data_IF_029019481851
#
_entry.id   IF_029019481851
#
_cell.length_a   1.000
_cell.length_b   1.000
_cell.length_c   1.000
_cell.angle_alpha   90.00
_cell.angle_beta   90.00
_cell.angle_gamma   90.00
#
_symmetry.space_group_name_H-M   'P 1'
#
loop_
_entity.id
_entity.type
_entity.pdbx_description
1 polymer ?
#
# COMPACT_ATOMS: atom_id res chain seq x y z
N UNK A 1 -33.45 11.63 -17.27
CA UNK A 1 -31.95 11.94 -16.58
C UNK A 1 -31.44 10.77 -16.23
N UNK A 2 -30.07 10.23 -16.39
CA UNK A 2 -28.91 9.52 -16.22
C UNK A 2 -29.14 9.38 -14.54
N UNK A 3 -29.17 8.23 -13.36
CA UNK A 3 -28.57 8.17 -12.48
C UNK A 3 -27.99 7.30 -11.77
N UNK A 4 -27.15 7.88 -10.79
CA UNK A 4 -25.72 7.18 -10.49
C UNK A 4 -26.46 5.38 -10.48
N UNK A 5 -28.36 5.01 -10.31
CA UNK A 5 -28.71 3.23 -10.54
C UNK A 5 -28.11 2.68 -11.61
N UNK A 6 -28.56 3.50 -12.72
CA UNK A 6 -28.44 2.84 -13.86
C UNK A 6 -26.48 3.16 -13.95
N UNK A 7 -26.20 3.69 -13.78
CA UNK A 7 -24.33 3.90 -13.95
C UNK A 7 -23.92 2.27 -13.03
N UNK A 8 -24.38 2.23 -11.59
CA UNK A 8 -23.84 0.80 -11.32
C UNK A 8 -24.56 -0.29 -11.89
N UNK A 9 -25.79 -0.35 -12.53
CA UNK A 9 -26.49 -1.29 -13.27
C UNK A 9 -25.63 -1.54 -14.14
N UNK A 10 -25.19 -0.68 -15.28
CA UNK A 10 -24.64 -0.86 -16.12
C UNK A 10 -23.18 -0.99 -16.23
N UNK A 11 -22.53 -0.39 -15.32
CA UNK A 11 -20.92 -0.90 -14.96
C UNK A 11 -21.14 -2.46 -14.65
N UNK A 12 -21.65 -2.55 -13.75
CA UNK A 12 -22.07 -4.19 -13.53
C UNK A 12 -22.48 -5.12 -15.04
N UNK A 13 -22.83 -4.68 -15.57
CA UNK A 13 -23.13 -5.96 -16.49
C UNK A 13 -21.95 -5.40 -17.78
N UNK A 14 -21.34 -4.45 -17.86
CA UNK A 14 -20.20 -4.13 -18.89
C UNK A 14 -19.19 -4.63 -18.12
N UNK A 15 -18.77 -4.83 -16.91
CA UNK A 15 -17.44 -5.23 -16.15
C UNK A 15 -16.60 -3.78 -16.41
N UNK A 16 -16.97 -2.54 -17.24
CA UNK A 16 -15.67 -1.41 -16.68
C UNK A 16 -16.89 0.00 -17.32
N UNK A 17 -16.06 1.19 -16.76
CA UNK A 17 -16.74 2.05 -17.04
C UNK A 17 -17.75 2.67 -18.16
N UNK A 18 -18.98 3.09 -18.14
CA UNK A 18 -19.95 2.95 -19.45
C UNK A 18 -19.50 4.82 -20.00
N UNK A 19 -18.96 4.46 -21.45
CA UNK A 19 -18.70 5.53 -22.49
C UNK A 19 -20.55 6.24 -22.87
N UNK A 20 -19.93 7.62 -23.29
CA UNK A 20 -21.47 8.07 -23.54
C UNK A 20 -22.44 7.02 -24.78
N UNK A 21 -21.40 6.98 -25.74
CA UNK A 21 -22.55 5.63 -26.56
C UNK A 21 -23.01 4.93 -26.60
N UNK A 22 -22.46 4.24 -24.96
CA UNK A 22 -22.73 2.73 -24.52
C UNK A 22 -24.19 3.46 -23.79
N UNK A 23 -24.20 4.56 -23.11
CA UNK A 23 -25.19 4.93 -22.33
C UNK A 23 -26.03 5.00 -22.94
N UNK A 24 -26.50 5.60 -24.10
CA UNK A 24 -27.57 5.73 -25.17
C UNK A 24 -27.54 4.30 -25.85
N UNK A 25 -26.86 4.09 -26.10
CA UNK A 25 -27.38 2.48 -26.49
C UNK A 25 -28.18 1.54 -25.81
N UNK A 26 -28.13 1.74 -24.11
CA UNK A 26 -28.99 0.96 -23.17
C UNK A 26 -30.14 1.88 -22.59
N UNK A 27 -30.11 2.87 -23.36
CA UNK A 27 -31.45 3.92 -22.40
C UNK A 27 -32.46 3.04 -22.75
N UNK A 28 -32.92 3.04 -23.46
CA UNK A 28 -34.58 2.08 -23.50
C UNK A 28 -34.48 0.81 -22.78
N UNK A 29 -34.02 0.13 -22.85
CA UNK A 29 -33.54 -1.41 -22.37
C UNK A 29 -33.44 -0.90 -20.65
N UNK A 30 -32.73 0.29 -20.20
CA UNK A 30 -32.86 0.70 -18.74
C UNK A 30 -33.62 0.16 -18.10
N UNK A 31 -34.84 0.90 -17.74
CA UNK A 31 -36.23 0.07 -16.91
C UNK A 31 -36.47 -1.53 -16.72
N UNK A 32 -36.25 -2.24 -17.79
CA UNK A 32 -36.01 -3.50 -17.76
C UNK A 32 -34.78 -3.76 -16.94
N UNK A 33 -33.81 -3.50 -17.54
CA UNK A 33 -32.39 -3.68 -16.48
C UNK A 33 -33.13 -3.41 -14.83
N UNK A 34 -33.13 -2.04 -14.55
CA UNK A 34 -33.59 -1.86 -13.63
C UNK A 34 -34.44 -2.78 -12.68
N UNK A 35 -35.20 -2.92 -13.54
CA UNK A 35 -36.10 -4.26 -12.81
C UNK A 35 -35.53 -5.41 -12.63
N UNK A 36 -34.75 -5.59 -13.12
CA UNK A 36 -34.20 -7.34 -13.30
C UNK A 36 -33.11 -7.03 -12.48
N UNK A 37 -31.71 -5.89 -12.20
CA UNK A 37 -31.14 -5.82 -11.37
C UNK A 37 -30.90 -4.61 -10.52
N UNK A 38 -32.05 -4.08 -10.20
CA UNK A 38 -32.12 -3.32 -9.23
C UNK A 38 -32.34 -3.45 -7.89
N UNK A 39 -32.83 -4.65 -7.14
CA UNK A 39 -32.60 -5.61 -6.25
C UNK A 39 -31.28 -6.21 -5.89
N UNK A 40 -30.51 -6.56 -6.94
CA UNK A 40 -29.11 -7.53 -7.08
C UNK A 40 -28.30 -6.27 -6.34
N UNK A 41 -27.81 -5.46 -6.71
CA UNK A 41 -27.08 -3.98 -6.09
C UNK A 41 -27.22 -3.41 -4.41
N UNK A 42 -28.74 -3.67 -3.64
CA UNK A 42 -28.56 -3.17 -2.06
C UNK A 42 -28.37 -4.76 -1.23
N UNK A 43 -27.58 -5.07 -1.12
CA UNK A 43 -27.08 -5.84 0.02
C UNK A 43 -28.09 -5.70 1.17
N UNK A 44 -29.28 -5.37 1.40
CA UNK A 44 -29.87 -5.47 2.89
C UNK A 44 -28.91 -5.62 3.71
N UNK A 45 -28.98 -4.36 4.74
CA UNK A 45 -28.23 -4.30 5.39
C UNK A 45 -28.12 -5.58 6.60
N UNK A 46 -29.39 -5.90 7.08
CA UNK A 46 -29.48 -7.72 7.61
C UNK A 46 -28.36 -8.51 7.00
N UNK A 47 -28.42 -8.34 5.79
CA UNK A 47 -27.47 -9.82 5.07
C UNK A 47 -26.21 -9.42 4.80
N UNK A 48 -25.77 -7.84 4.69
CA UNK A 48 -24.26 -7.26 5.11
C UNK A 48 -23.80 -7.88 6.05
N UNK A 49 -24.62 -8.02 7.66
CA UNK A 49 -23.84 -8.17 8.66
C UNK A 49 -24.08 -9.65 8.69
N UNK A 50 -25.08 -10.27 8.02
CA UNK A 50 -24.95 -11.92 8.16
C UNK A 50 -23.40 -12.19 7.53
N UNK A 51 -23.33 -11.62 6.22
CA UNK A 51 -21.46 -12.04 5.74
C UNK A 51 -20.71 -11.82 6.46
N UNK A 52 -20.73 -10.07 7.54
CA UNK A 52 -19.08 -9.89 8.16
C UNK A 52 -19.36 -11.06 9.26
N UNK A 53 -20.41 -10.96 9.71
CA UNK A 53 -20.51 -11.77 11.19
C UNK A 53 -20.19 -13.21 10.73
N UNK A 54 -20.17 -13.99 9.28
CA UNK A 54 -19.49 -15.18 8.95
C UNK A 54 -18.07 -15.12 9.12
N UNK A 55 -17.37 -13.88 8.58
CA UNK A 55 -16.18 -14.12 8.70
C UNK A 55 -15.14 -13.58 10.16
N UNK A 56 -14.60 -14.27 10.03
CA UNK A 56 -13.92 -14.30 11.61
C UNK A 56 -11.83 -14.64 11.52
N UNK A 57 -11.23 -13.41 12.04
CA UNK A 57 -9.98 -13.19 12.14
C UNK A 57 -9.16 -13.48 13.04
N UNK A 58 -9.05 -14.83 14.07
CA UNK A 58 -8.54 -15.13 15.05
C UNK A 58 -6.67 -15.18 14.87
N UNK A 59 -6.32 -14.73 16.20
CA UNK A 59 -4.78 -14.65 16.19
C UNK A 59 -4.70 -16.25 17.26
N UNK A 60 -4.03 -17.01 17.11
CA UNK A 60 -3.54 -17.99 17.82
C UNK A 60 -2.31 -17.94 18.31
N UNK A 61 -2.53 -17.85 19.59
CA UNK A 61 -1.18 -17.54 20.49
C UNK A 61 -0.04 -18.21 20.17
N UNK A 62 -0.79 -19.61 20.62
CA UNK A 62 0.20 -20.81 20.40
C UNK A 62 1.13 -20.81 19.26
N UNK A 63 0.89 -20.24 17.63
CA UNK A 63 1.46 -20.11 16.99
C UNK A 63 2.13 -18.79 16.28
N UNK A 64 1.38 -17.93 17.06
CA UNK A 64 1.85 -16.23 17.05
C UNK A 64 1.32 -16.15 15.46
N UNK A 65 0.19 -17.27 14.69
CA UNK A 65 -0.36 -16.74 13.29
C UNK A 65 -1.81 -15.85 13.36
N UNK A 66 -2.26 -15.53 12.55
CA UNK A 66 -3.46 -15.18 12.41
C UNK A 66 -4.14 -16.80 11.88
N UNK A 67 -5.83 -16.86 12.07
CA UNK A 67 -6.35 -17.88 11.15
C UNK A 67 -7.40 -16.66 10.62
N UNK A 68 -8.30 -17.58 9.61
CA UNK A 68 -9.46 -17.27 8.99
C UNK A 68 -10.67 -18.27 8.95
N UNK A 69 -11.10 -17.78 9.51
CA UNK A 69 -12.35 -18.98 9.88
C UNK A 69 -13.74 -18.13 8.91
N UNK A 70 -14.20 -18.81 8.01
CA UNK A 70 -15.68 -18.58 7.21
C UNK A 70 -17.14 -19.69 7.36
N UNK A 71 -17.73 -19.28 8.52
CA UNK A 71 -19.10 -19.74 8.58
C UNK A 71 -20.12 -19.79 7.73
N UNK A 72 -19.92 -19.07 6.78
CA UNK A 72 -21.27 -19.40 5.80
C UNK A 72 -20.66 -20.24 4.53
N UNK A 73 -21.74 -20.77 4.17
CA UNK A 73 -21.28 -22.11 3.47
C UNK A 73 -20.68 -21.26 1.67
N UNK A 74 -21.91 -20.44 1.46
CA UNK A 74 -21.80 -19.24 0.22
C UNK A 74 -19.62 -19.01 0.03
N UNK A 75 -19.45 -18.54 1.16
CA UNK A 75 -18.25 -18.07 1.13
C UNK A 75 -17.16 -18.78 0.76
N UNK A 76 -16.25 -18.87 -0.62
CA UNK A 76 -15.51 -19.98 -0.98
C UNK A 76 -13.93 -19.40 -0.05
N UNK A 77 -13.96 -18.04 -0.28
CA UNK A 77 -12.63 -17.49 0.04
C UNK A 77 -12.51 -16.15 0.49
N UNK A 78 -11.90 -14.98 1.41
CA UNK A 78 -11.78 -14.12 1.25
C UNK A 78 -10.54 -13.14 0.72
N UNK A 79 -10.90 -12.26 0.38
CA UNK A 79 -9.06 -11.53 -0.56
C UNK A 79 -9.00 -10.03 0.91
N UNK A 80 -7.66 -10.19 1.05
CA UNK A 80 -7.27 -8.94 1.28
C UNK A 80 -6.50 -7.87 0.30
N UNK A 81 -6.28 -6.87 0.56
CA UNK A 81 -5.76 -5.98 -0.05
C UNK A 81 -4.15 -6.40 0.24
N UNK A 82 -3.04 -6.30 -0.96
CA UNK A 82 -1.86 -6.80 -0.27
C UNK A 82 -0.81 -6.32 0.76
N UNK A 83 -0.98 -5.52 1.50
CA UNK A 83 -1.01 -4.56 2.43
C UNK A 83 -1.34 -5.36 3.77
N UNK A 84 -2.65 -5.45 3.43
CA UNK A 84 -2.72 -6.21 4.82
C UNK A 84 -2.65 -7.71 5.40
N UNK A 85 -2.88 -8.33 3.92
CA UNK A 85 -2.48 -9.55 3.63
C UNK A 85 -1.04 -9.59 3.90
N UNK A 86 -0.06 -8.78 3.99
CA UNK A 86 1.33 -8.69 4.05
C UNK A 86 1.12 -8.77 5.58
N UNK A 87 0.27 -7.80 6.42
CA UNK A 87 0.82 -7.60 7.65
C UNK A 87 0.05 -8.63 8.45
N UNK A 88 -0.93 -9.43 8.14
CA UNK A 88 -1.69 -10.47 8.86
C UNK A 88 -0.38 -11.94 8.23
N UNK A 89 0.17 -11.90 7.26
CA UNK A 89 1.23 -13.03 7.35
C UNK A 89 0.49 -14.20 6.11
N UNK A 90 -0.09 -13.91 5.53
CA UNK A 90 -0.68 -14.28 4.21
C UNK A 90 0.23 -14.65 3.20
N UNK A 91 0.65 -15.72 2.78
CA UNK A 91 1.09 -16.34 1.65
C UNK A 91 0.43 -15.83 0.52
N UNK A 92 -0.76 -15.97 -0.08
CA UNK A 92 -1.79 -15.91 -1.01
C UNK A 92 -3.08 -15.08 -0.47
N UNK A 93 -3.28 -13.56 -0.31
CA UNK A 93 -3.76 -12.98 0.43
C UNK A 93 -4.90 -12.45 -0.70
N UNK A 94 -4.68 -13.28 -2.09
CA UNK A 94 -5.76 -12.57 -2.42
C UNK A 94 -7.09 -13.80 -2.57
N UNK A 95 -6.63 -15.17 -2.13
CA UNK A 95 -7.26 -16.70 -2.00
C UNK A 95 -7.02 -17.15 -0.78
N UNK A 96 -7.47 -16.54 0.66
CA UNK A 96 -7.98 -17.26 1.54
C UNK A 96 -8.73 -17.47 1.80
N UNK A 97 -8.35 -18.97 2.27
CA UNK A 97 -9.32 -20.44 2.37
C UNK A 97 -10.19 -20.27 3.88
N UNK A 98 -10.84 -21.01 4.61
CA UNK A 98 -11.92 -21.22 5.35
C UNK A 98 -10.80 -22.47 6.15
N UNK A 99 -10.32 -21.68 7.19
CA UNK A 99 -9.26 -22.55 8.35
C UNK A 99 -8.18 -22.07 7.66
N UNK A 100 -7.62 -21.26 7.00
CA UNK A 100 -6.24 -21.20 6.30
C UNK A 100 -5.69 -20.24 7.51
N UNK A 101 -4.94 -21.00 7.85
CA UNK A 101 -3.74 -20.21 9.32
C UNK A 101 -2.64 -19.09 8.34
N UNK A 102 -2.35 -18.01 8.46
CA UNK A 102 -1.05 -17.55 8.14
C UNK A 102 0.34 -18.27 7.89
N UNK A 103 1.18 -18.35 7.03
CA UNK A 103 2.25 -18.62 6.66
C UNK A 103 3.16 -18.27 7.83
N UNK A 104 3.17 -16.61 7.60
CA UNK A 104 4.16 -15.82 8.46
C UNK A 104 3.48 -14.96 9.56
N UNK A 105 4.10 -14.45 10.55
CA UNK A 105 4.16 -13.74 11.56
C UNK A 105 3.51 -12.74 11.27
N UNK A 106 2.68 -12.15 12.34
CA UNK A 106 2.52 -10.31 11.80
C UNK A 106 3.21 -9.37 11.76
N UNK A 107 3.13 -9.17 10.98
CA UNK A 107 3.94 -7.88 10.63
C UNK A 107 3.37 -6.23 10.59
N UNK A 108 3.03 -5.99 12.22
CA UNK A 108 2.67 -4.95 12.15
C UNK A 108 3.34 -3.30 11.82
N UNK A 109 4.90 -3.43 11.33
CA UNK A 109 5.26 -2.59 10.44
C UNK A 109 4.99 -2.36 9.19
N UNK A 110 4.00 -3.09 8.59
CA UNK A 110 3.81 -3.57 7.61
C UNK A 110 4.78 -3.47 6.42
N UNK A 111 6.12 -4.19 6.38
CA UNK A 111 7.28 -4.16 5.88
C UNK A 111 8.11 -3.37 5.83
N UNK A 112 8.11 -1.72 6.19
CA UNK A 112 8.74 -0.76 6.27
C UNK A 112 9.36 -0.34 7.67
N UNK A 113 10.67 -0.68 7.39
CA UNK A 113 11.80 -1.15 8.38
C UNK A 113 12.73 -0.36 8.55
N UNK A 114 12.98 0.43 6.78
CA UNK A 114 14.15 1.59 6.47
C UNK A 114 13.97 1.77 5.47
N UNK A 115 13.91 3.50 5.03
CA UNK A 115 14.00 3.59 3.82
C UNK A 115 15.30 4.33 3.73
N UNK A 116 15.63 4.35 2.06
CA UNK A 116 16.96 5.13 1.49
C UNK A 116 16.64 6.17 1.41
N UNK A 117 17.70 6.93 1.28
CA UNK A 117 17.26 8.38 0.85
C UNK A 117 18.21 8.39 -0.03
N UNK A 118 18.00 9.05 -1.21
CA UNK A 118 18.85 9.39 -2.74
C UNK A 118 18.82 10.65 -2.83
N UNK A 119 20.17 11.35 -3.57
CA UNK A 119 20.09 12.60 -3.93
C UNK A 119 20.20 12.56 -5.04
N UNK A 120 19.64 12.94 -6.33
CA UNK A 120 19.93 12.48 -7.44
C UNK A 120 21.36 13.67 -8.12
N UNK A 121 21.99 12.79 -8.41
CA UNK A 121 23.24 13.91 -9.27
C UNK A 121 24.24 14.96 -7.92
N UNK A 122 23.53 14.63 -6.54
CA UNK A 122 24.34 15.73 -5.97
C UNK A 122 25.72 14.93 -5.29
N UNK A 123 25.95 13.49 -5.33
CA UNK A 123 26.72 12.78 -5.01
C UNK A 123 27.64 12.03 -6.16
N UNK A 124 28.58 10.98 -6.54
CA UNK A 124 28.98 9.53 -6.73
C UNK A 124 28.28 8.93 -6.18
N UNK A 125 27.61 8.26 -7.60
CA UNK A 125 26.63 6.65 -7.33
C UNK A 125 27.50 5.85 -6.72
N UNK A 126 26.40 4.89 -6.05
CA UNK A 126 26.63 4.16 -5.02
C UNK A 126 25.76 2.66 -6.03
N UNK A 127 26.35 1.02 -5.90
CA UNK A 127 26.06 0.25 -6.37
C UNK A 127 24.83 0.13 -5.44
N UNK A 128 23.76 -0.16 -5.67
CA UNK A 128 22.50 -0.24 -4.64
C UNK A 128 21.79 -1.85 -5.42
N UNK A 129 21.88 -3.04 -5.18
CA UNK A 129 21.42 -3.79 -6.00
C UNK A 129 22.26 -4.26 -6.90
N UNK A 130 21.22 -4.29 -8.33
CA UNK A 130 21.34 -4.25 -9.29
C UNK A 130 21.11 -2.74 -10.03
N UNK A 131 21.12 -1.45 -9.06
CA UNK A 131 21.25 -0.33 -9.18
C UNK A 131 22.22 0.56 -9.12
N UNK A 132 22.44 1.43 -10.05
CA UNK A 132 24.12 2.41 -9.45
C UNK A 132 22.58 4.23 -9.85
N UNK A 133 23.11 4.15 -8.08
CA UNK A 133 22.26 5.45 -7.66
C UNK A 133 22.80 6.54 -7.03
N UNK A 134 22.56 7.54 -6.52
CA UNK A 134 22.91 8.56 -5.36
C UNK A 134 22.46 8.43 -4.58
N UNK A 135 22.94 7.50 -3.40
CA UNK A 135 22.69 7.21 -2.10
C UNK A 135 23.28 7.93 -0.72
N UNK A 136 22.66 8.63 -0.08
CA UNK A 136 23.31 9.27 1.25
C UNK A 136 23.33 8.77 2.04
N UNK A 137 22.20 7.42 2.29
CA UNK A 137 22.10 6.76 3.66
C UNK A 137 20.50 5.99 3.54
N UNK A 138 20.98 4.70 4.15
CA UNK A 138 19.84 3.61 4.44
C UNK A 138 19.38 4.15 5.92
N UNK A 139 17.95 4.79 6.65
CA UNK A 139 17.80 5.06 8.15
C UNK A 139 16.18 4.10 8.24
N UNK A 140 16.85 3.06 9.23
CA UNK A 140 16.22 2.37 9.96
C UNK A 140 15.05 2.53 10.45
N UNK A 141 13.87 2.58 10.46
CA UNK A 141 12.35 2.59 10.90
C UNK A 141 12.39 2.06 12.59
N UNK A 142 12.73 2.56 13.45
CA UNK A 142 12.43 1.67 14.98
C UNK A 142 11.43 1.90 15.58
N UNK A 143 10.57 1.49 16.53
CA UNK A 143 9.75 2.26 17.68
C UNK A 143 8.78 3.11 17.14
N UNK A 144 8.04 3.14 15.48
CA UNK A 144 6.88 3.98 15.33
C UNK A 144 5.82 3.32 15.33
N UNK A 145 5.41 3.93 16.59
CA UNK A 145 3.93 3.59 17.31
C UNK A 145 3.55 5.26 16.23
N UNK A 146 2.34 4.90 15.63
CA UNK A 146 1.91 6.58 15.22
C UNK A 146 1.73 7.13 16.33
N UNK A 147 1.89 8.56 16.03
CA UNK A 147 2.89 9.75 16.55
C UNK A 147 3.90 9.93 16.95
N UNK A 148 4.82 8.54 17.05
CA UNK A 148 6.21 8.94 17.91
C UNK A 148 7.11 9.16 16.42
N UNK A 149 8.36 10.29 17.10
CA UNK A 149 9.14 10.73 16.22
C UNK A 149 10.33 9.59 16.07
N UNK A 150 10.69 9.31 14.77
CA UNK A 150 11.79 8.63 14.48
C UNK A 150 12.67 9.01 14.46
N UNK A 151 13.94 9.31 15.10
CA UNK A 151 14.52 10.42 15.31
C UNK A 151 16.45 9.16 15.15
N UNK A 152 17.03 9.18 14.06
CA UNK A 152 18.12 8.79 14.72
C UNK A 152 19.47 9.27 14.41
N UNK A 153 20.20 9.41 15.50
CA UNK A 153 21.38 10.60 15.97
C UNK A 153 22.45 9.63 15.07
N UNK A 154 23.59 9.86 14.42
CA UNK A 154 24.60 9.25 13.87
C UNK A 154 26.02 9.94 14.00
N UNK A 155 26.50 9.59 15.18
CA UNK A 155 28.04 10.27 15.88
C UNK A 155 28.49 9.95 14.53
N UNK A 156 28.77 9.11 14.10
CA UNK A 156 29.99 8.75 12.85
C UNK A 156 28.91 9.39 11.33
N UNK A 157 29.73 10.82 10.94
CA UNK A 157 28.59 11.04 9.49
C UNK A 157 29.49 10.37 8.37
N UNK A 158 28.70 9.99 7.25
CA UNK A 158 29.73 9.61 6.38
C UNK A 158 29.23 10.38 5.29
N UNK A 159 30.70 11.19 4.62
CA UNK A 159 31.19 11.98 3.41
C UNK A 159 31.04 11.28 2.13
N UNK A 160 30.18 11.68 1.35
CA UNK A 160 29.95 11.30 -0.13
C UNK A 160 31.05 12.74 -0.55
N UNK A 161 31.37 12.69 -1.85
CA UNK A 161 31.96 13.58 -2.55
C UNK A 161 30.73 14.43 -3.07
N UNK A 162 30.22 15.77 -3.28
CA UNK A 162 29.53 16.67 -3.97
C UNK A 162 30.24 16.90 -5.22
N UNK A 163 29.64 16.25 -6.59
CA UNK A 163 29.95 16.32 -7.37
C UNK A 163 29.63 17.57 -8.15
N UNK A 164 28.52 18.43 -8.15
CA UNK A 164 27.70 19.47 -8.55
C UNK A 164 29.10 21.24 -7.77
N UNK A 165 29.48 21.79 -8.79
CA UNK A 165 30.64 23.24 -8.20
C UNK A 165 29.51 24.25 -7.30
N UNK A 166 28.21 24.33 -8.21
CA UNK A 166 27.22 25.28 -7.79
C UNK A 166 25.85 24.62 -7.88
N UNK A 167 25.00 24.69 -6.58
CA UNK A 167 23.93 23.69 -6.61
C UNK A 167 22.80 25.08 -5.98
N UNK A 168 21.62 24.90 -7.38
CA UNK A 168 20.38 25.78 -6.83
C UNK A 168 19.43 25.38 -5.97
N UNK A 169 19.55 23.80 -6.49
CA UNK A 169 18.08 23.06 -5.53
C UNK A 169 18.94 21.18 -5.24
N UNK A 170 18.37 20.95 -4.39
CA UNK A 170 18.65 19.35 -4.02
C UNK A 170 17.65 18.94 -4.15
N UNK A 171 17.08 17.66 -5.09
CA UNK A 171 16.22 16.82 -4.71
C UNK A 171 15.95 15.94 -3.82
N UNK A 172 15.95 15.89 -3.05
CA UNK A 172 15.46 14.18 -2.04
C UNK A 172 14.86 13.43 -2.53
N UNK A 173 15.21 11.57 -2.86
CA UNK A 173 13.76 11.28 -3.12
C UNK A 173 13.97 9.80 -1.74
N UNK A 174 13.27 9.97 -1.05
CA UNK A 174 13.15 8.96 -0.08
C UNK A 174 11.96 7.50 -0.35
N UNK A 175 12.73 6.47 -0.54
CA UNK A 175 11.97 5.48 -1.09
C UNK A 175 12.66 4.19 -0.07
N UNK A 176 11.29 3.28 -0.58
CA UNK A 176 11.17 1.91 0.54
C UNK A 176 12.40 0.97 0.16
N UNK A 177 13.00 0.47 1.20
CA UNK A 177 14.01 -0.73 0.38
C UNK A 177 13.33 -1.90 -0.07
N UNK A 178 12.51 -2.68 0.06
CA UNK A 178 11.60 -3.59 -0.11
C UNK A 178 11.15 -3.53 -1.77
N UNK A 179 10.57 -2.80 -2.12
CA UNK A 179 10.53 -2.69 -3.60
C UNK A 179 11.25 -1.15 -4.59
N UNK A 180 11.60 -0.62 -3.59
CA UNK A 180 12.02 1.27 -4.30
C UNK A 180 10.52 2.00 -4.26
N UNK A 181 9.46 1.88 -3.80
CA UNK A 181 8.79 2.84 -4.47
C UNK A 181 8.87 4.30 -3.37
N UNK A 182 8.29 5.20 -3.52
CA UNK A 182 8.50 6.44 -3.03
C UNK A 182 7.73 6.22 -1.86
N UNK A 183 8.79 6.42 -0.33
CA UNK A 183 7.86 6.86 1.02
C UNK A 183 6.47 7.29 1.15
N UNK A 184 5.11 6.76 1.57
CA UNK A 184 4.23 7.58 1.38
C UNK A 184 4.16 8.73 2.62
N UNK A 185 4.20 9.70 1.86
CA UNK A 185 4.13 10.64 3.51
C UNK A 185 2.13 10.95 3.38
N UNK A 186 1.81 10.16 4.45
CA UNK A 186 0.19 10.60 4.67
C UNK A 186 0.38 11.77 5.76
N UNK A 187 0.90 11.86 6.81
CA UNK A 187 0.48 12.61 8.06
C UNK A 187 2.39 12.85 8.10
N UNK A 188 2.52 14.14 9.03
CA UNK A 188 3.86 14.52 9.54
C UNK A 188 5.31 15.56 8.67
N UNK A 189 6.17 15.40 9.13
CA UNK A 189 7.12 16.49 9.11
C UNK A 189 8.32 15.78 8.96
N UNK A 190 8.78 16.34 7.16
CA UNK A 190 10.42 16.02 7.37
C UNK A 190 11.52 16.86 7.74
N UNK A 191 12.48 16.67 8.24
CA UNK A 191 13.37 17.67 8.46
C UNK A 191 15.04 16.82 8.06
N UNK A 192 15.69 17.29 6.87
CA UNK A 192 16.73 16.65 6.60
C UNK A 192 17.99 17.86 7.17
N UNK A 193 19.18 16.93 7.73
CA UNK A 193 19.94 18.48 8.09
C UNK A 193 21.06 17.67 6.80
N UNK A 194 21.53 18.73 5.86
CA UNK A 194 22.87 18.16 4.88
C UNK A 194 24.58 18.81 5.73
N UNK A 195 25.32 18.09 6.11
CA UNK A 195 26.23 18.50 6.43
C UNK A 195 27.47 18.85 5.21
N UNK A 196 28.28 19.92 4.83
CA UNK A 196 29.18 19.99 3.88
C UNK A 196 30.66 20.12 4.67
N UNK A 197 31.01 19.43 4.04
CA UNK A 197 33.09 19.97 4.47
C UNK A 197 33.81 19.96 3.37
N UNK A 198 34.10 20.70 3.16
CA UNK A 198 35.45 21.23 2.37
C UNK A 198 36.28 20.21 2.41
N UNK A 199 36.71 20.00 0.68
CA UNK A 199 37.88 19.00 0.56
C UNK A 199 39.26 19.93 0.06
N UNK A 200 39.93 19.84 1.06
CA UNK A 200 41.47 20.59 0.80
C UNK A 200 42.06 19.36 -0.23
N UNK A 201 42.03 19.91 -1.29
CA UNK A 201 42.94 19.39 -2.20
C UNK A 201 44.22 19.50 -2.12
N UNK A 202 45.59 18.81 -1.62
CA UNK A 202 46.77 18.96 -1.80
C UNK A 202 46.71 18.59 -3.14
#
# INVERSE_FOLDING_TARGET
MWTEEMERILTMIIKRKPTKAIRENYRENMPALIRQYGKIGKLDDTMKKKIIDSVTINFLNDFDRFKVTLNHPAIKYISFSPQLGYVLGFENPLMVHNNEIAKYGCDLKGGFSSFAVYTKGLTENVIIGNTLSSLLRVVSVAGATPGDYNENIYDTPIYAKVLPREVNEIEIELRTMDNGRFVPFSYGTVLIVLIFKKVINF
#
